data_IF_111415553980
#
_entry.id   IF_111415553980
#
_cell.length_a   1.000
_cell.length_b   1.000
_cell.length_c   1.000
_cell.angle_alpha   90.00
_cell.angle_beta   90.00
_cell.angle_gamma   90.00
#
_symmetry.space_group_name_H-M   'P 1'
#
loop_
_entity.id
_entity.type
_entity.pdbx_description
1 polymer ?
#
# COMPACT_ATOMS: atom_id res chain seq x y z
N UNK A 1 -20.80 -30.90 -4.49
CA UNK A 1 -20.35 -30.37 -3.70
C UNK A 1 -19.55 -29.07 -3.89
N UNK A 2 -20.55 -27.93 -3.81
CA UNK A 2 -19.57 -26.90 -3.81
C UNK A 2 -18.33 -26.58 -2.97
N UNK A 3 -17.38 -26.73 -3.77
CA UNK A 3 -15.88 -26.28 -3.27
C UNK A 3 -16.47 -24.82 -2.80
N UNK A 4 -16.60 -24.49 -1.84
CA UNK A 4 -16.50 -22.57 -1.71
C UNK A 4 -15.15 -22.11 -1.69
N UNK A 5 -14.82 -21.27 -2.37
CA UNK A 5 -13.87 -20.81 -2.89
C UNK A 5 -13.26 -20.05 -1.88
N UNK A 6 -13.25 -20.32 -0.39
CA UNK A 6 -13.14 -18.65 0.26
C UNK A 6 -12.67 -17.60 -0.25
N UNK A 7 -13.61 -16.15 -0.46
CA UNK A 7 -12.96 -15.39 -1.00
C UNK A 7 -12.37 -14.91 0.66
N UNK A 8 -11.23 -15.27 0.33
CA UNK A 8 -9.94 -14.81 1.60
C UNK A 8 -8.89 -13.20 0.60
N UNK A 9 -9.12 -12.37 1.17
CA UNK A 9 -8.75 -11.92 0.51
C UNK A 9 -7.23 -11.63 0.79
N UNK A 10 -6.39 -11.10 -0.16
CA UNK A 10 -5.06 -11.23 -0.29
C UNK A 10 -4.15 -11.44 0.66
N UNK A 11 -4.02 -10.48 1.78
CA UNK A 11 -3.78 -10.66 3.16
C UNK A 11 -3.59 -11.98 3.96
N UNK A 12 -5.12 -12.47 3.88
CA UNK A 12 -5.76 -13.73 4.54
C UNK A 12 -4.90 -14.56 3.96
N UNK A 13 -4.63 -15.28 2.85
CA UNK A 13 -3.77 -16.00 2.11
C UNK A 13 -2.53 -16.02 2.64
N UNK A 14 -2.04 -14.97 2.36
CA UNK A 14 -0.60 -14.52 2.78
C UNK A 14 -0.41 -15.14 4.29
N UNK A 15 -1.53 -15.04 5.32
CA UNK A 15 -1.50 -14.88 6.97
C UNK A 15 -0.90 -16.41 7.20
N UNK A 16 -2.41 -17.21 6.27
CA UNK A 16 -2.83 -18.63 6.39
C UNK A 16 -0.81 -19.70 5.73
N UNK A 17 -0.26 -18.94 4.54
CA UNK A 17 0.99 -19.60 4.10
C UNK A 17 1.52 -19.25 5.00
N UNK A 18 1.92 -17.96 5.10
CA UNK A 18 3.29 -17.60 6.49
C UNK A 18 2.72 -18.38 7.76
N UNK A 19 1.62 -18.75 8.34
CA UNK A 19 1.67 -19.30 9.33
C UNK A 19 2.15 -20.82 9.34
N UNK A 20 1.47 -21.72 8.26
CA UNK A 20 2.13 -23.10 7.75
C UNK A 20 3.12 -23.31 7.77
N UNK A 21 4.06 -22.00 7.13
CA UNK A 21 5.46 -22.15 6.74
C UNK A 21 6.38 -22.01 8.45
N UNK A 22 5.45 -21.08 9.33
CA UNK A 22 6.02 -20.99 10.72
C UNK A 22 5.94 -22.57 11.59
N UNK A 23 4.74 -22.57 11.34
CA UNK A 23 4.17 -23.91 12.03
C UNK A 23 5.16 -25.13 11.82
N UNK A 24 5.41 -25.19 10.42
CA UNK A 24 6.30 -26.56 9.73
C UNK A 24 7.51 -26.02 9.16
N UNK A 25 8.39 -26.01 9.81
CA UNK A 25 9.61 -25.15 9.15
C UNK A 25 10.68 -26.45 8.69
N UNK A 26 10.20 -27.56 9.53
CA UNK A 26 11.20 -28.57 8.35
C UNK A 26 10.63 -29.76 7.56
N UNK A 27 9.39 -28.90 7.03
CA UNK A 27 8.42 -29.28 5.70
C UNK A 27 8.89 -28.70 4.16
N UNK A 28 9.65 -29.10 3.28
CA UNK A 28 9.99 -29.48 1.85
C UNK A 28 8.63 -28.86 1.22
N UNK A 29 8.69 -28.18 -0.41
CA UNK A 29 7.95 -27.37 -0.90
C UNK A 29 6.60 -28.48 -1.25
N UNK A 30 7.08 -29.12 -1.28
CA UNK A 30 5.31 -30.74 -2.10
C UNK A 30 5.13 -30.78 -0.29
N UNK A 31 5.65 -31.08 0.80
CA UNK A 31 4.82 -31.37 2.02
C UNK A 31 4.20 -30.58 2.07
N UNK A 32 4.76 -29.17 2.30
CA UNK A 32 3.78 -27.88 2.53
C UNK A 32 2.32 -27.69 2.03
N UNK A 33 2.87 -28.20 0.14
CA UNK A 33 2.13 -28.13 -0.56
C UNK A 33 0.64 -29.11 -0.16
N UNK A 34 0.36 -30.30 -0.03
CA UNK A 34 0.11 -31.21 0.75
C UNK A 34 -1.10 -31.04 1.65
N UNK A 35 -0.27 -30.28 2.67
CA UNK A 35 -1.29 -29.88 3.92
C UNK A 35 -1.88 -28.52 3.27
N UNK A 36 -1.69 -27.31 2.51
CA UNK A 36 -2.23 -26.16 2.25
C UNK A 36 -3.08 -25.93 1.46
N UNK A 37 -3.18 -27.25 0.30
CA UNK A 37 -3.87 -27.26 -0.99
C UNK A 37 -4.25 -29.33 -0.88
N UNK A 38 -5.91 -29.17 -1.40
CA UNK A 38 -6.67 -28.02 -1.28
C UNK A 38 -7.25 -27.38 -0.44
N UNK A 39 -7.04 -27.62 0.65
CA UNK A 39 -7.82 -27.08 2.14
C UNK A 39 -7.90 -25.60 2.37
N UNK A 40 -7.17 -24.96 2.18
CA UNK A 40 -7.13 -23.57 2.24
C UNK A 40 -7.03 -22.73 0.49
N UNK A 41 -6.54 -22.94 -0.43
CA UNK A 41 -6.12 -22.72 -1.62
C UNK A 41 -5.96 -23.61 -2.92
N UNK A 42 -6.38 -23.12 -3.86
CA UNK A 42 -5.78 -24.03 -4.73
C UNK A 42 -4.01 -23.59 -4.96
N UNK A 43 -3.20 -24.93 -5.85
CA UNK A 43 -1.97 -24.84 -5.74
C UNK A 43 -1.05 -23.69 -6.60
N UNK A 44 -1.25 -22.91 -7.94
CA UNK A 44 -1.10 -21.94 -8.21
C UNK A 44 -1.60 -20.84 -7.62
N UNK A 45 -2.17 -20.53 -6.64
CA UNK A 45 -3.06 -19.61 -5.89
C UNK A 45 -1.79 -19.53 -4.32
N UNK A 46 -1.51 -20.73 -4.28
CA UNK A 46 -0.58 -21.16 -2.87
C UNK A 46 1.02 -20.27 -3.13
N UNK A 47 1.26 -20.63 -4.82
CA UNK A 47 2.48 -20.59 -5.36
C UNK A 47 2.79 -19.09 -5.87
N UNK A 48 1.50 -18.12 -6.21
CA UNK A 48 1.97 -16.53 -6.08
C UNK A 48 1.68 -16.13 -4.85
N UNK A 49 1.06 -16.56 -3.74
CA UNK A 49 1.23 -15.65 -2.39
C UNK A 49 2.78 -16.19 -1.76
N UNK A 50 3.00 -17.36 -1.76
CA UNK A 50 4.47 -17.94 -1.77
C UNK A 50 5.62 -16.97 -2.04
N UNK A 51 4.94 -16.71 -3.16
CA UNK A 51 6.10 -15.66 -4.38
C UNK A 51 5.79 -14.40 -3.52
N UNK A 52 5.30 -13.87 -3.30
CA UNK A 52 5.06 -12.76 -2.76
C UNK A 52 5.55 -12.53 -1.12
N UNK A 53 5.35 -13.19 -0.69
CA UNK A 53 6.15 -13.52 0.51
C UNK A 53 7.49 -13.30 0.65
N UNK A 54 8.39 -14.33 -0.58
CA UNK A 54 9.33 -14.25 -0.65
C UNK A 54 10.25 -12.86 -1.22
N UNK A 55 8.76 -12.17 -2.23
CA UNK A 55 9.39 -10.53 -2.47
C UNK A 55 9.45 -9.57 -1.37
N UNK A 56 8.52 -9.77 -0.38
CA UNK A 56 8.60 -9.02 0.29
C UNK A 56 9.22 -9.17 1.38
N UNK A 57 10.35 -10.03 1.79
CA UNK A 57 10.97 -10.67 2.47
C UNK A 57 10.76 -11.39 3.80
N UNK A 58 9.49 -11.60 3.58
CA UNK A 58 9.01 -12.08 4.65
C UNK A 58 9.16 -13.36 5.39
N UNK A 59 9.30 -14.64 4.03
CA UNK A 59 10.18 -15.89 4.06
C UNK A 59 11.67 -15.88 3.29
N UNK A 60 12.05 -16.65 3.62
CA UNK A 60 13.57 -16.73 2.70
C UNK A 60 13.66 -17.89 2.35
N UNK A 61 14.66 -18.55 1.25
CA UNK A 61 13.96 -20.35 0.68
C UNK A 61 15.57 -20.96 1.02
N UNK A 62 15.72 -22.15 1.69
CA UNK A 62 16.62 -22.16 1.68
C UNK A 62 16.41 -23.86 0.75
N UNK A 63 17.42 -24.16 0.02
CA UNK A 63 17.46 -25.42 -0.90
C UNK A 63 18.43 -26.10 -0.08
N UNK A 64 18.34 -28.01 -0.06
CA UNK A 64 19.14 -28.75 0.32
C UNK A 64 18.91 -29.80 -0.10
N UNK A 65 19.63 -29.73 -1.01
CA UNK A 65 19.73 -30.99 -2.02
C UNK A 65 19.03 -30.80 -3.33
N UNK A 66 18.02 -31.04 -3.64
CA UNK A 66 17.01 -30.60 -5.08
C UNK A 66 15.65 -30.30 -4.00
N UNK A 67 15.97 -30.21 -2.44
CA UNK A 67 14.39 -29.82 -1.82
C UNK A 67 14.72 -28.08 -1.40
N UNK A 68 13.33 -27.62 -1.47
CA UNK A 68 13.13 -26.19 -1.11
C UNK A 68 12.38 -26.29 0.10
N UNK A 69 13.03 -25.07 1.36
CA UNK A 69 12.63 -25.55 2.64
C UNK A 69 12.11 -23.54 2.64
N UNK A 70 10.86 -23.36 2.91
CA UNK A 70 10.53 -22.22 3.25
C UNK A 70 10.85 -21.86 5.07
N UNK A 71 12.13 -20.56 5.11
CA UNK A 71 12.07 -20.34 6.38
C UNK A 71 11.28 -18.66 7.11
N UNK A 72 11.04 -18.72 8.02
CA UNK A 72 10.53 -16.92 8.66
C UNK A 72 11.89 -16.19 8.09
N UNK A 73 11.95 -15.00 7.84
CA UNK A 73 13.10 -14.83 7.64
C UNK A 73 13.18 -14.00 9.38
N UNK A 74 14.62 -13.73 9.76
CA UNK A 74 14.89 -13.14 10.78
C UNK A 74 14.89 -11.63 10.07
N UNK A 75 14.38 -10.20 11.64
CA UNK A 75 14.01 -9.02 11.51
C UNK A 75 13.28 -8.80 10.03
N UNK A 76 12.05 -9.44 10.32
CA UNK A 76 11.33 -8.81 9.21
C UNK A 76 11.00 -7.42 9.84
N UNK A 77 10.61 -7.30 10.92
CA UNK A 77 9.99 -6.02 11.53
C UNK A 77 10.84 -4.88 10.92
N UNK A 78 12.30 -4.58 11.35
CA UNK A 78 13.21 -4.18 10.52
C UNK A 78 13.14 -3.71 9.35
N UNK A 79 13.22 -4.90 8.51
CA UNK A 79 12.51 -4.74 7.34
C UNK A 79 11.82 -4.10 6.41
N UNK A 80 10.87 -4.47 7.13
CA UNK A 80 8.99 -4.15 6.93
C UNK A 80 9.45 -2.47 6.83
N UNK A 81 9.45 -2.02 7.83
CA UNK A 81 9.84 -0.37 8.19
C UNK A 81 10.98 -0.09 7.49
N UNK A 82 11.60 -0.41 7.24
CA UNK A 82 12.44 -0.06 5.88
C UNK A 82 12.07 0.18 4.80
N UNK A 83 11.03 -0.84 4.08
CA UNK A 83 10.45 -0.98 2.76
C UNK A 83 9.16 0.38 2.63
N UNK A 84 8.84 0.31 4.11
CA UNK A 84 7.76 1.27 4.25
C UNK A 84 8.19 2.65 3.64
N UNK A 85 9.25 2.96 4.56
CA UNK A 85 10.29 4.46 5.08
C UNK A 85 10.66 4.36 3.08
N UNK A 86 11.18 3.68 2.63
CA UNK A 86 11.56 4.13 1.11
C UNK A 86 10.26 3.87 0.33
N UNK A 87 9.46 3.57 0.23
CA UNK A 87 8.42 3.57 -0.91
C UNK A 87 7.76 5.08 -0.36
N UNK A 88 7.55 5.23 1.05
CA UNK A 88 6.75 6.67 1.24
C UNK A 88 7.97 7.89 1.20
N UNK A 89 9.22 7.48 0.93
CA UNK A 89 9.86 8.84 0.80
C UNK A 89 9.88 8.50 -0.46
N UNK A 90 10.05 7.70 -1.87
CA UNK A 90 9.87 8.00 -3.67
C UNK A 90 8.69 8.82 -3.14
N UNK A 91 7.12 8.05 -3.23
CA UNK A 91 6.12 8.54 -3.04
C UNK A 91 5.98 10.04 -2.89
N UNK A 92 7.25 10.87 -1.59
CA UNK A 92 7.05 12.11 -1.16
C UNK A 92 7.52 12.63 -2.18
N UNK A 93 8.86 12.42 -2.84
CA UNK A 93 9.47 13.13 -3.80
C UNK A 93 8.86 13.37 -5.71
N UNK A 94 8.44 11.79 -5.77
CA UNK A 94 7.62 12.33 -7.02
C UNK A 94 6.18 12.87 -7.10
N UNK A 95 5.48 12.69 -5.87
CA UNK A 95 4.68 13.49 -5.73
C UNK A 95 4.88 15.56 -5.84
N UNK A 96 6.02 15.67 -5.32
CA UNK A 96 6.58 17.07 -5.30
C UNK A 96 6.58 17.02 -6.79
N UNK A 97 7.40 16.65 -7.44
CA UNK A 97 7.80 16.47 -8.65
C UNK A 97 5.86 16.62 -9.91
N UNK A 98 5.10 16.06 -9.53
CA UNK A 98 4.16 16.25 -9.78
C UNK A 98 3.20 17.20 -9.83
N UNK A 99 3.10 17.99 -8.59
CA UNK A 99 2.49 18.87 -8.40
C UNK A 99 3.42 20.04 -8.55
N UNK A 100 5.07 20.05 -8.96
CA UNK A 100 5.05 21.29 -9.40
C UNK A 100 4.84 21.38 -11.51
N UNK A 101 4.80 20.33 -11.52
CA UNK A 101 4.44 20.19 -13.31
C UNK A 101 2.86 20.33 -13.40
N UNK A 102 2.00 20.48 -12.11
CA UNK A 102 0.82 20.49 -12.50
C UNK A 102 -0.10 21.59 -12.40
N UNK A 103 0.85 22.80 -12.28
CA UNK A 103 0.75 24.06 -12.47
C UNK A 103 0.85 24.87 -13.77
N UNK A 104 1.41 23.94 -14.79
CA UNK A 104 1.63 23.95 -16.32
C UNK A 104 0.54 23.27 -16.98
N UNK A 105 0.37 21.76 -16.39
CA UNK A 105 -0.10 21.19 -17.42
C UNK A 105 -1.44 21.51 -17.20
N UNK A 106 -2.11 21.66 -16.23
CA UNK A 106 -3.35 21.32 -15.56
C UNK A 106 -4.38 22.54 -16.14
N UNK A 107 -4.36 23.11 -17.09
CA UNK A 107 -5.08 24.73 -17.43
C UNK A 107 -5.24 23.90 -19.05
N UNK A 108 -4.34 23.06 -19.44
CA UNK A 108 -4.52 22.21 -20.47
C UNK A 108 -5.54 20.79 -20.87
N UNK A 109 -5.70 20.47 -19.68
CA UNK A 109 -6.09 19.39 -19.55
C UNK A 109 -8.13 19.85 -19.73
N UNK A 110 -8.61 18.31 -20.22
CA UNK A 110 -10.09 18.71 -20.12
C UNK A 110 -10.68 18.57 -18.94
N UNK A 111 -11.48 18.67 -18.24
CA UNK A 111 -12.30 18.30 -16.58
C UNK A 111 -12.17 17.22 -16.21
N UNK A 112 -12.59 15.88 -17.06
CA UNK A 112 -12.66 14.60 -16.53
C UNK A 112 -11.02 14.42 -16.13
N UNK A 113 -10.14 14.46 -16.82
CA UNK A 113 -8.37 14.69 -17.06
C UNK A 113 -8.43 15.24 -15.63
N UNK A 114 -8.59 16.35 -15.49
CA UNK A 114 -8.71 17.35 -14.17
C UNK A 114 -9.39 16.79 -12.72
N UNK A 115 -10.60 16.15 -12.82
CA UNK A 115 -10.57 15.48 -12.09
C UNK A 115 -9.71 14.45 -11.36
N UNK A 116 -9.65 13.92 -12.29
CA UNK A 116 -8.92 12.29 -12.39
C UNK A 116 -7.49 12.59 -11.57
N UNK A 117 -7.05 13.35 -12.41
CA UNK A 117 -5.28 13.92 -11.95
C UNK A 117 -5.42 14.61 -10.41
N UNK A 118 -6.35 15.20 -10.10
CA UNK A 118 -6.40 16.00 -8.35
C UNK A 118 -6.55 14.75 -7.47
N UNK A 119 -7.44 14.18 -7.81
CA UNK A 119 -7.95 12.82 -7.25
C UNK A 119 -6.99 11.85 -7.23
N UNK A 120 -6.45 11.77 -7.68
CA UNK A 120 -5.19 10.99 -7.80
C UNK A 120 -3.84 11.42 -6.99
N UNK A 121 -3.45 12.80 -7.06
CA UNK A 121 -2.72 13.40 -5.99
C UNK A 121 -3.09 13.70 -4.82
N UNK A 122 -4.08 13.79 -4.50
CA UNK A 122 -4.78 13.99 -3.14
C UNK A 122 -4.87 12.34 -2.81
N UNK A 123 -5.52 11.83 -3.16
CA UNK A 123 -4.86 10.53 -2.78
C UNK A 123 -3.64 9.87 -2.24
N UNK A 124 -2.61 9.98 -2.76
CA UNK A 124 -1.39 9.84 -3.05
C UNK A 124 -1.07 10.39 -1.49
N UNK A 125 -1.30 12.03 -2.10
CA UNK A 125 -0.32 12.70 -1.05
C UNK A 125 -1.19 12.25 0.55
N UNK A 126 -2.26 12.14 0.85
CA UNK A 126 -2.67 11.61 2.05
C UNK A 126 -2.17 10.30 2.19
N UNK A 127 -1.77 8.96 1.30
CA UNK A 127 -1.53 7.71 1.46
C UNK A 127 0.22 7.68 2.34
N UNK A 128 0.40 8.82 1.55
CA UNK A 128 2.39 8.93 1.84
C UNK A 128 2.29 9.76 3.35
N UNK A 129 1.19 10.35 3.86
CA UNK A 129 1.40 11.02 4.50
C UNK A 129 1.06 9.96 5.70
N UNK A 130 0.15 9.37 5.49
CA UNK A 130 -0.35 8.10 6.59
C UNK A 130 1.09 7.39 6.82
N UNK A 131 2.02 6.73 5.43
CA UNK A 131 3.19 6.28 5.50
C UNK A 131 4.10 6.82 6.32
N UNK A 132 4.23 8.31 6.72
CA UNK A 132 5.19 8.98 7.81
C UNK A 132 4.29 8.73 8.92
N UNK A 133 3.48 8.85 9.04
CA UNK A 133 2.40 8.64 10.43
C UNK A 133 2.43 6.98 11.08
N UNK A 134 3.19 5.97 10.02
CA UNK A 134 2.97 4.64 10.37
C UNK A 134 4.63 4.51 10.79
N UNK A 135 5.46 5.05 10.47
CA UNK A 135 6.39 5.35 10.91
C UNK A 135 6.76 5.46 12.11
N UNK A 136 6.49 7.03 11.80
CA UNK A 136 6.59 7.53 13.34
C UNK A 136 6.25 6.73 14.38
N UNK A 137 4.84 5.97 14.65
CA UNK A 137 4.12 5.38 15.35
C UNK A 137 4.90 4.04 15.41
N UNK A 138 5.52 3.64 14.34
CA UNK A 138 6.47 2.21 14.71
C UNK A 138 7.59 2.60 15.30
N UNK A 139 8.51 3.60 14.96
CA UNK A 139 10.10 4.10 15.22
C UNK A 139 9.77 4.08 16.91
N UNK A 140 8.93 5.46 16.93
CA UNK A 140 8.94 6.50 18.28
C UNK A 140 7.58 6.70 18.74
N UNK A 141 6.91 6.25 18.90
CA UNK A 141 5.32 6.94 19.11
C UNK A 141 5.33 8.31 20.07
N UNK A 142 6.68 8.67 20.70
CA UNK A 142 6.80 9.82 21.51
C UNK A 142 7.59 10.96 20.57
N UNK A 143 7.46 10.49 19.48
CA UNK A 143 8.41 11.85 18.83
C UNK A 143 7.99 11.81 16.88
N UNK A 144 7.80 12.96 16.64
CA UNK A 144 7.28 12.96 15.50
C UNK A 144 9.09 13.05 14.28
N UNK A 145 9.40 12.09 13.65
CA UNK A 145 10.62 11.66 12.71
C UNK A 145 9.96 12.91 11.91
N UNK A 146 8.99 12.61 10.85
CA UNK A 146 9.03 12.97 9.86
C UNK A 146 8.13 13.97 9.59
N UNK A 147 8.00 15.55 10.74
CA UNK A 147 7.79 16.81 10.87
C UNK A 147 7.87 17.20 9.69
N UNK A 148 9.04 17.39 8.65
CA UNK A 148 9.07 18.72 8.16
C UNK A 148 8.29 18.05 7.21
N UNK A 149 8.07 16.28 6.28
CA UNK A 149 7.48 15.61 5.20
C UNK A 149 6.45 16.30 5.44
N UNK A 150 5.33 15.78 7.31
CA UNK A 150 4.15 16.02 6.83
C UNK A 150 3.88 17.76 6.60
N UNK A 151 4.80 18.41 7.35
CA UNK A 151 4.48 20.33 7.11
C UNK A 151 4.36 20.44 5.42
N UNK A 152 5.45 19.74 4.56
CA UNK A 152 5.73 19.54 3.02
C UNK A 152 4.26 19.28 2.58
N UNK A 153 3.46 17.82 3.40
CA UNK A 153 2.47 17.57 2.49
C UNK A 153 1.16 18.22 2.87
N UNK A 154 1.33 18.95 3.76
CA UNK A 154 -0.18 19.80 4.43
C UNK A 154 -0.08 20.58 2.89
N UNK A 155 1.55 21.40 2.60
CA UNK A 155 1.73 22.87 2.17
C UNK A 155 1.33 22.21 0.57
N UNK A 156 1.97 20.69 0.14
CA UNK A 156 1.71 20.43 -1.26
C UNK A 156 0.17 20.83 -1.79
N UNK A 157 -0.88 19.74 -0.66
CA UNK A 157 -2.33 19.98 -0.77
C UNK A 157 -3.10 21.15 -1.09
N UNK A 158 -2.22 22.15 -0.50
CA UNK A 158 -2.92 23.38 0.02
C UNK A 158 -2.74 24.16 -2.00
N UNK A 159 -1.50 23.74 -1.91
CA UNK A 159 -0.73 23.67 -3.31
C UNK A 159 -2.17 23.27 -4.65
N UNK A 160 -2.18 22.26 -4.35
CA UNK A 160 -3.11 21.42 -5.47
C UNK A 160 -4.47 22.47 -5.19
N UNK A 161 -4.83 22.29 -4.17
CA UNK A 161 -6.53 23.20 -3.93
C UNK A 161 -6.09 24.83 -4.61
N UNK A 162 -5.07 25.63 -4.74
CA UNK A 162 -5.27 26.83 -4.88
C UNK A 162 -4.86 26.61 -6.63
N UNK A 163 -4.32 25.83 -7.30
CA UNK A 163 -4.41 25.44 -8.44
C UNK A 163 -6.30 25.20 -9.14
N UNK A 164 -6.61 24.21 -8.70
CA UNK A 164 -7.81 24.24 -8.93
C UNK A 164 -8.60 25.43 -8.68
N UNK A 165 -8.80 26.44 -7.50
CA UNK A 165 -9.35 27.40 -7.30
C UNK A 165 -8.82 28.57 -8.53
N UNK A 166 -7.88 28.66 -8.80
CA UNK A 166 -7.43 29.49 -10.18
C UNK A 166 -7.89 28.74 -11.24
N UNK A 167 -8.62 27.76 -12.30
CA UNK A 167 -8.78 27.23 -12.96
C UNK A 167 -9.85 27.57 -12.94
N UNK A 168 -10.55 28.06 -14.32
CA UNK A 168 -11.56 28.09 -15.18
C UNK A 168 -12.53 27.19 -14.93
N UNK A 169 -12.18 26.20 -14.85
CA UNK A 169 -13.44 24.95 -14.70
C UNK A 169 -13.29 25.00 -13.21
N UNK A 170 -13.21 25.42 -12.26
CA UNK A 170 -12.87 25.35 -10.57
C UNK A 170 -14.60 25.26 -9.95
N UNK A 171 -15.36 26.15 -10.20
CA UNK A 171 -17.29 25.55 -10.00
C UNK A 171 -17.32 24.32 -10.23
N UNK A 172 -16.91 23.62 -11.37
CA UNK A 172 -17.12 22.16 -11.82
C UNK A 172 -16.47 21.44 -10.58
N UNK A 173 -14.74 21.57 -10.76
CA UNK A 173 -13.82 20.67 -10.04
C UNK A 173 -14.21 20.73 -8.62
N UNK A 174 -14.37 22.03 -7.53
CA UNK A 174 -14.82 21.70 -6.31
C UNK A 174 -15.60 20.93 -5.80
N UNK A 175 -16.87 20.50 -5.97
CA UNK A 175 -17.65 19.34 -6.20
C UNK A 175 -17.64 18.60 -6.32
N UNK A 176 -16.87 18.20 -7.30
CA UNK A 176 -16.72 17.05 -7.80
C UNK A 176 -15.33 16.04 -6.91
N UNK A 177 -14.43 17.11 -6.60
CA UNK A 177 -13.33 16.35 -5.77
C UNK A 177 -13.81 16.58 -4.55
N UNK A 178 -14.60 17.85 -3.56
CA UNK A 178 -14.83 17.13 -2.42
C UNK A 178 -16.06 16.25 -2.43
N UNK A 179 -16.81 15.96 -3.45
CA UNK A 179 -17.59 14.27 -3.22
C UNK A 179 -16.66 13.15 -2.78
N UNK A 180 -15.63 13.14 -3.92
CA UNK A 180 -14.47 11.88 -4.01
C UNK A 180 -13.49 12.16 -2.57
N UNK A 181 -13.43 13.49 -1.75
CA UNK A 181 -13.21 13.87 -0.62
C UNK A 181 -14.03 12.73 0.49
N UNK A 182 -15.40 13.11 0.63
CA UNK A 182 -15.78 12.54 1.32
C UNK A 182 -16.23 11.55 0.98
N UNK A 183 -16.31 10.65 -0.16
CA UNK A 183 -15.83 9.32 0.03
C UNK A 183 -14.78 8.35 0.60
N UNK A 184 -13.57 8.99 0.61
CA UNK A 184 -12.56 7.93 1.51
C UNK A 184 -12.23 8.35 2.57
N UNK A 185 -12.29 9.61 3.23
CA UNK A 185 -12.58 10.82 4.57
C UNK A 185 -13.47 9.89 5.58
N UNK A 186 -13.13 9.66 6.84
CA UNK A 186 -13.90 9.20 7.77
C UNK A 186 -15.83 9.58 7.38
N UNK A 187 -16.70 9.01 7.42
CA UNK A 187 -17.72 9.18 7.55
C UNK A 187 -18.52 9.61 8.50
N UNK A 188 -18.80 10.42 9.28
CA UNK A 188 -19.60 10.45 10.61
C UNK A 188 -20.83 9.61 10.65
N UNK A 189 -20.73 8.49 11.15
CA UNK A 189 -21.44 6.96 11.43
C UNK A 189 -22.63 7.80 13.02
N UNK A 190 -22.48 8.62 12.67
CA UNK A 190 -24.17 8.99 13.89
C UNK A 190 -25.36 9.76 12.95
N UNK A 191 -25.74 7.89 12.96
CA UNK A 191 -27.48 7.64 12.71
C UNK A 191 -28.20 6.79 13.77
#
# INVERSE_FOLDING_TARGET
MSHNEPNLESYERERIVFQMIRNNPNLHHNALIKLIVPEFMAKTTFEKTRDMLIEKEIITVQTKANMKFYLPSNNYESKSQHLVERNTTNSFHDLKLQIKRLNTDFPHKDIDEKINTVNSLLRNLLETDNGFTILDAAKNPKKTLYRDEHLTIQQLIHSVFEIMRNDRDSEILFPAITSYLGSILPKNSLK
#
